data_IF_861478466206
#
_entry.id   IF_861478466206
#
_cell.length_a   1.000
_cell.length_b   1.000
_cell.length_c   1.000
_cell.angle_alpha   90.00
_cell.angle_beta   90.00
_cell.angle_gamma   90.00
#
_symmetry.space_group_name_H-M   'P 1'
#
loop_
_entity.id
_entity.type
_entity.pdbx_description
1 polymer ?
#
# COMPACT_ATOMS: atom_id res chain seq x y z
N UNK A 1 -10.66 17.58 -26.89
CA UNK A 1 -9.63 18.66 -27.19
C UNK A 1 -9.24 17.58 -27.61
N UNK A 2 -8.14 17.28 -28.78
CA UNK A 2 -7.13 16.19 -28.95
C UNK A 2 -5.65 16.62 -28.44
N UNK A 3 -5.18 15.36 -27.57
CA UNK A 3 -3.93 15.13 -27.09
C UNK A 3 -3.11 15.35 -28.02
N UNK A 4 -2.34 15.57 -28.94
CA UNK A 4 -1.18 15.72 -29.89
C UNK A 4 -0.11 14.63 -29.82
N UNK A 5 -0.08 13.51 -30.21
CA UNK A 5 1.66 12.44 -30.17
C UNK A 5 2.31 13.50 -30.85
N UNK A 6 3.58 13.80 -30.10
CA UNK A 6 4.80 14.03 -31.29
C UNK A 6 5.75 13.09 -30.65
N UNK A 7 5.90 12.48 -32.29
CA UNK A 7 7.02 11.74 -32.28
C UNK A 7 8.44 12.11 -32.18
N UNK A 8 9.25 11.84 -32.15
CA UNK A 8 10.66 11.94 -32.18
C UNK A 8 11.89 11.11 -32.07
N UNK A 9 12.31 11.01 -33.76
CA UNK A 9 13.42 10.44 -33.93
C UNK A 9 14.32 9.83 -33.07
N UNK A 10 14.82 8.49 -33.49
CA UNK A 10 16.10 7.59 -33.77
C UNK A 10 17.33 8.66 -33.56
N UNK A 11 18.38 8.37 -32.61
CA UNK A 11 19.42 8.17 -32.83
C UNK A 11 20.27 7.34 -31.89
N UNK A 12 20.97 6.61 -32.30
CA UNK A 12 21.57 5.01 -31.20
C UNK A 12 22.77 5.98 -30.66
N UNK A 13 22.99 5.88 -29.25
CA UNK A 13 23.84 6.08 -28.44
C UNK A 13 23.53 4.73 -27.00
N UNK A 14 24.61 4.04 -26.97
CA UNK A 14 24.79 3.13 -25.86
C UNK A 14 24.87 4.09 -24.55
N UNK A 15 23.77 3.84 -24.25
CA UNK A 15 23.60 4.92 -22.84
C UNK A 15 23.23 3.93 -21.78
N UNK A 16 24.02 4.08 -20.25
CA UNK A 16 24.08 3.04 -19.31
C UNK A 16 22.54 3.41 -18.45
N UNK A 17 21.71 2.66 -18.73
CA UNK A 17 20.40 2.64 -17.92
C UNK A 17 20.52 2.87 -16.78
N UNK A 18 20.76 4.38 -16.04
CA UNK A 18 20.70 4.65 -15.14
C UNK A 18 19.12 4.16 -14.41
N UNK A 19 19.27 2.91 -13.97
CA UNK A 19 17.87 3.24 -13.28
C UNK A 19 17.67 3.81 -12.25
N UNK A 20 16.85 5.20 -12.86
CA UNK A 20 16.11 5.97 -11.36
C UNK A 20 15.87 5.45 -10.39
N UNK A 21 16.28 5.53 -9.22
CA UNK A 21 16.21 4.99 -8.02
C UNK A 21 15.06 5.23 -7.62
N UNK A 22 13.68 4.36 -7.78
CA UNK A 22 12.10 4.64 -7.17
C UNK A 22 12.48 5.35 -5.66
N UNK A 23 12.04 6.23 -5.33
CA UNK A 23 11.61 6.55 -3.66
C UNK A 23 10.63 5.16 -2.87
N UNK A 24 11.42 4.70 -2.42
CA UNK A 24 11.08 3.67 -1.48
C UNK A 24 9.95 4.32 -0.27
N UNK A 25 8.95 3.73 -0.23
CA UNK A 25 7.84 4.07 0.97
C UNK A 25 7.56 3.41 1.80
N UNK A 26 6.91 3.81 3.01
CA UNK A 26 7.21 3.36 3.86
C UNK A 26 5.18 2.91 4.14
N UNK A 27 4.97 1.25 4.44
CA UNK A 27 4.04 0.85 4.43
C UNK A 27 3.73 0.07 6.51
N UNK A 28 3.12 0.97 6.70
CA UNK A 28 2.88 0.68 8.27
C UNK A 28 1.47 -0.89 8.05
N UNK A 29 2.19 -2.20 8.44
CA UNK A 29 1.60 -3.38 8.60
C UNK A 29 1.38 -3.57 9.87
N UNK A 30 0.05 -4.58 10.04
CA UNK A 30 -0.70 -4.61 11.37
C UNK A 30 -1.10 -3.55 12.43
N UNK A 31 -1.31 -1.51 11.48
CA UNK A 31 -1.29 -0.89 12.04
C UNK A 31 -1.83 -0.97 13.71
N UNK A 32 -2.97 -1.48 13.79
CA UNK A 32 -3.75 -1.70 14.71
C UNK A 32 -3.47 -2.39 15.97
N UNK A 33 -1.95 -2.71 15.52
CA UNK A 33 -1.00 -3.27 17.09
C UNK A 33 -0.33 -2.20 17.30
N UNK A 34 -0.21 -0.84 16.87
CA UNK A 34 0.57 -0.04 17.20
C UNK A 34 -0.32 0.61 18.81
N UNK A 35 0.61 1.34 19.63
CA UNK A 35 -0.08 2.00 20.94
C UNK A 35 -0.82 3.15 20.57
N UNK A 36 -0.71 3.97 19.41
CA UNK A 36 -2.06 4.71 18.47
C UNK A 36 -2.06 4.49 16.74
N UNK A 37 -3.15 3.35 17.03
CA UNK A 37 -3.16 3.24 15.22
C UNK A 37 -3.34 4.37 15.09
N UNK A 38 -3.25 3.92 13.57
CA UNK A 38 -3.37 5.43 12.40
C UNK A 38 -2.14 6.74 12.79
N UNK A 39 -2.21 6.95 14.26
CA UNK A 39 -2.03 8.51 14.72
C UNK A 39 -0.58 7.91 14.45
N UNK A 40 0.31 6.59 14.87
CA UNK A 40 1.22 6.46 14.97
C UNK A 40 2.32 6.79 13.56
N UNK A 41 1.76 5.88 12.52
CA UNK A 41 2.04 5.54 11.08
C UNK A 41 1.77 6.82 10.45
N UNK A 42 0.68 7.73 10.35
CA UNK A 42 0.53 8.90 10.11
C UNK A 42 1.55 10.13 10.77
N UNK A 43 2.35 10.22 11.61
CA UNK A 43 3.20 11.30 12.27
C UNK A 43 4.39 10.78 11.46
N UNK A 44 4.49 9.27 11.40
CA UNK A 44 5.61 8.14 11.46
C UNK A 44 5.96 9.12 9.94
N UNK A 45 4.73 9.33 9.01
CA UNK A 45 5.32 9.54 7.56
C UNK A 45 4.90 8.42 6.81
N UNK A 46 4.20 7.58 7.56
CA UNK A 46 4.17 6.04 6.58
C UNK A 46 3.26 6.48 5.11
N UNK A 47 3.66 6.03 4.23
CA UNK A 47 2.74 6.17 2.58
C UNK A 47 1.39 5.79 2.49
N UNK A 48 1.47 3.97 3.57
CA UNK A 48 0.38 3.42 3.53
C UNK A 48 -0.22 3.02 5.03
N UNK A 49 -0.98 2.60 5.08
CA UNK A 49 -1.49 2.10 6.15
C UNK A 49 -2.30 0.96 6.57
N UNK A 50 -2.45 -0.09 7.25
CA UNK A 50 -2.84 -1.42 7.42
C UNK A 50 -3.78 -1.41 7.93
N UNK A 51 -5.28 -1.90 7.87
CA UNK A 51 -6.04 -2.77 8.82
C UNK A 51 -6.95 -3.84 8.53
N UNK A 52 -6.49 -4.54 9.32
CA UNK A 52 -7.04 -6.17 9.17
C UNK A 52 -8.74 -6.03 9.65
N UNK A 53 -9.64 -6.12 8.84
CA UNK A 53 -11.28 -6.04 9.18
C UNK A 53 -11.92 -7.25 9.12
N UNK A 54 -12.68 -7.27 10.23
CA UNK A 54 -13.49 -8.28 10.04
C UNK A 54 -14.96 -8.33 10.24
N UNK A 55 -16.22 -8.53 9.41
CA UNK A 55 -17.37 -7.90 9.57
C UNK A 55 -17.90 -8.61 10.85
N UNK A 56 -18.61 -8.66 11.83
CA UNK A 56 -19.52 -9.18 12.89
C UNK A 56 -20.35 -8.13 13.40
N UNK A 57 -21.48 -9.49 13.50
CA UNK A 57 -22.94 -8.54 13.45
C UNK A 57 -23.55 -6.84 13.05
N UNK A 58 -22.46 -6.78 12.09
CA UNK A 58 -23.08 -5.49 10.95
C UNK A 58 -21.73 -4.80 10.92
N UNK A 59 -21.02 -4.84 11.91
CA UNK A 59 -19.99 -3.86 12.42
C UNK A 59 -18.41 -4.62 11.47
N UNK A 60 -17.79 -3.46 11.38
CA UNK A 60 -16.48 -3.94 10.74
C UNK A 60 -15.83 -3.72 11.75
N UNK A 61 -14.99 -4.38 12.56
CA UNK A 61 -13.95 -4.30 13.48
C UNK A 61 -12.50 -5.04 13.30
N UNK A 62 -11.70 -4.00 14.26
CA UNK A 62 -10.41 -4.23 13.67
C UNK A 62 -9.66 -4.90 14.56
N UNK A 63 -8.88 -6.46 14.15
CA UNK A 63 -8.07 -7.10 14.82
C UNK A 63 -7.56 -7.87 13.84
N UNK A 64 -6.32 -8.83 14.25
CA UNK A 64 -5.05 -9.90 13.58
C UNK A 64 -6.25 -10.51 13.27
N UNK A 65 -7.06 -11.08 14.40
CA UNK A 65 -8.02 -12.88 14.39
C UNK A 65 -8.77 -12.67 15.18
N UNK A 66 -10.02 -13.52 14.84
CA UNK A 66 -11.20 -13.48 15.95
C UNK A 66 -10.90 -13.56 17.69
N UNK A 67 -10.15 -14.01 17.99
CA UNK A 67 -9.65 -13.66 19.55
C UNK A 67 -9.51 -12.69 19.90
N UNK A 68 -8.59 -11.74 18.83
CA UNK A 68 -8.39 -10.09 19.05
C UNK A 68 -9.30 -9.52 19.07
N UNK A 69 -10.48 -9.76 18.76
CA UNK A 69 -11.66 -8.75 18.67
C UNK A 69 -12.38 -8.12 20.26
N UNK A 70 -12.41 -6.95 19.12
CA UNK A 70 -13.18 -5.87 20.51
C UNK A 70 -14.14 -5.29 20.03
N UNK A 71 -15.28 -5.10 20.48
CA UNK A 71 -16.67 -4.01 20.03
C UNK A 71 -16.13 -2.76 19.86
N UNK A 72 -15.32 -1.96 20.56
CA UNK A 72 -14.73 -0.85 20.94
C UNK A 72 -13.81 -0.53 19.87
N UNK A 73 -13.13 -1.42 19.06
CA UNK A 73 -12.19 -1.23 17.88
C UNK A 73 -12.85 -1.42 16.48
N UNK A 74 -13.66 -0.41 16.45
CA UNK A 74 -14.04 0.00 14.91
C UNK A 74 -13.33 0.53 13.99
N UNK A 75 -13.47 -0.39 12.59
CA UNK A 75 -12.67 0.65 11.50
C UNK A 75 -13.11 1.77 11.57
N UNK A 76 -14.38 2.24 11.88
CA UNK A 76 -14.89 3.60 11.66
C UNK A 76 -14.12 4.63 12.86
N UNK A 77 -14.12 4.17 13.93
CA UNK A 77 -13.11 4.55 15.29
C UNK A 77 -11.67 5.24 15.00
N UNK A 78 -11.44 4.04 14.89
CA UNK A 78 -9.57 3.54 14.60
C UNK A 78 -9.00 3.90 13.29
N UNK A 79 -9.65 4.22 12.04
CA UNK A 79 -9.16 4.96 10.99
C UNK A 79 -10.12 5.95 10.54
N UNK A 80 -11.15 5.78 9.98
CA UNK A 80 -11.93 6.47 9.52
C UNK A 80 -12.13 8.15 10.21
N UNK A 81 -12.68 8.23 11.02
CA UNK A 81 -12.85 9.15 11.97
C UNK A 81 -11.46 10.18 12.03
N UNK A 82 -10.17 9.51 12.26
CA UNK A 82 -9.17 10.10 12.40
C UNK A 82 -8.63 10.25 10.80
N UNK A 83 -8.62 9.44 9.96
CA UNK A 83 -8.69 10.49 8.62
C UNK A 83 -9.61 11.19 8.37
N UNK A 84 -10.77 11.49 8.43
CA UNK A 84 -11.55 12.60 8.26
C UNK A 84 -10.86 13.87 8.75
N UNK A 85 -10.38 13.40 10.47
CA UNK A 85 -9.98 14.65 10.84
C UNK A 85 -8.83 15.76 10.25
N UNK A 86 -7.83 14.84 10.02
CA UNK A 86 -6.47 15.41 8.71
C UNK A 86 -6.69 15.72 7.65
N UNK A 87 -7.73 15.32 7.49
CA UNK A 87 -8.19 15.86 6.14
C UNK A 87 -9.07 16.81 6.25
N UNK A 88 -10.09 17.71 6.84
CA UNK A 88 -10.03 18.67 7.34
C UNK A 88 -9.26 19.81 7.68
N UNK A 89 -8.34 19.42 8.69
CA UNK A 89 -7.45 19.94 9.17
C UNK A 89 -6.18 20.61 8.05
N UNK A 90 -6.25 19.70 7.06
CA UNK A 90 -5.28 20.04 6.05
C UNK A 90 -6.25 20.41 4.53
N UNK A 91 -7.73 21.44 4.62
CA UNK A 91 -7.92 21.50 3.66
C UNK A 91 -8.57 20.21 3.00
N UNK A 92 -8.81 19.48 3.06
CA UNK A 92 -9.32 17.90 2.00
C UNK A 92 -8.17 16.92 1.53
N UNK A 93 -6.89 17.57 2.18
CA UNK A 93 -5.85 16.87 1.81
C UNK A 93 -5.62 15.96 2.40
N UNK A 94 -4.77 14.75 2.18
CA UNK A 94 -4.38 13.36 3.00
C UNK A 94 -3.26 13.81 3.86
N UNK A 95 -2.34 14.87 3.27
CA UNK A 95 -1.34 15.37 4.52
C UNK A 95 -0.81 16.72 3.80
N UNK A 96 -0.58 17.68 5.02
CA UNK A 96 -0.60 19.45 4.42
C UNK A 96 0.39 19.22 3.15
N UNK A 97 1.79 18.41 3.06
CA UNK A 97 2.72 18.27 1.75
C UNK A 97 2.03 18.12 0.94
N UNK A 98 1.03 17.58 0.74
CA UNK A 98 0.31 17.17 -0.42
C UNK A 98 0.68 15.40 -1.22
N UNK A 99 1.73 15.13 -0.03
CA UNK A 99 2.62 13.55 0.01
C UNK A 99 0.69 12.44 -0.38
N UNK A 100 0.78 11.51 -1.24
CA UNK A 100 0.03 10.54 -1.29
C UNK A 100 -0.17 9.90 0.39
N UNK A 101 -1.40 9.14 0.55
CA UNK A 101 -1.85 8.12 1.63
C UNK A 101 -2.38 7.40 1.07
N UNK A 102 -2.55 5.94 1.60
CA UNK A 102 -2.75 4.89 1.08
C UNK A 102 -3.70 4.48 2.02
N UNK A 103 -4.65 3.97 2.69
CA UNK A 103 -5.56 3.26 3.81
C UNK A 103 -5.73 1.89 3.13
N UNK A 104 -4.87 0.86 3.42
CA UNK A 104 -5.23 -0.72 2.68
C UNK A 104 -6.08 -1.04 4.16
N UNK A 105 -7.48 -1.91 3.54
CA UNK A 105 -8.30 -2.84 4.39
C UNK A 105 -8.00 -4.08 4.05
N UNK A 106 -7.67 -5.10 4.77
CA UNK A 106 -7.28 -6.39 4.83
C UNK A 106 -8.22 -7.26 5.02
N UNK A 107 -9.20 -7.74 4.08
CA UNK A 107 -10.50 -7.99 4.58
C UNK A 107 -10.49 -9.83 5.10
N UNK A 108 -10.67 -9.54 6.58
CA UNK A 108 -10.62 -11.01 7.08
C UNK A 108 -11.75 -11.84 6.74
N UNK A 109 -13.30 -11.30 6.29
CA UNK A 109 -14.50 -11.69 6.05
C UNK A 109 -14.97 -12.05 4.39
N UNK A 110 -13.95 -11.34 3.77
CA UNK A 110 -14.40 -11.36 2.56
C UNK A 110 -15.20 -10.28 1.48
N UNK A 111 -16.11 -10.89 0.87
CA UNK A 111 -16.75 -10.45 0.02
C UNK A 111 -17.89 -9.41 1.08
N UNK A 112 -18.56 -9.80 1.65
CA UNK A 112 -19.29 -9.36 3.20
C UNK A 112 -18.79 -8.01 3.50
N UNK A 113 -17.40 -8.44 4.04
CA UNK A 113 -17.11 -7.22 4.78
C UNK A 113 -16.76 -5.94 3.65
N UNK A 114 -16.38 -6.25 2.57
CA UNK A 114 -15.95 -4.95 1.32
C UNK A 114 -17.33 -4.58 1.06
N UNK A 115 -18.75 -5.30 1.05
CA UNK A 115 -20.09 -4.47 0.85
C UNK A 115 -20.24 -3.83 2.26
N UNK A 116 -19.90 -4.01 2.67
CA UNK A 116 -19.88 -3.11 4.47
C UNK A 116 -19.26 -2.16 4.53
N UNK A 117 -18.09 -2.06 4.05
CA UNK A 117 -17.09 -1.32 3.57
C UNK A 117 -17.61 0.01 2.91
N UNK A 118 -18.32 -0.54 1.70
CA UNK A 118 -18.74 0.25 0.97
C UNK A 118 -19.75 1.67 1.28
N UNK A 119 -20.64 0.46 2.16
CA UNK A 119 -22.07 1.09 2.83
C UNK A 119 -21.91 1.78 3.65
N UNK A 120 -20.56 1.53 4.59
CA UNK A 120 -20.09 2.95 6.04
C UNK A 120 -19.68 3.49 4.98
N UNK A 121 -18.77 3.74 4.04
CA UNK A 121 -18.46 5.26 3.44
C UNK A 121 -19.27 5.97 2.86
N UNK A 122 -20.19 5.49 2.36
CA UNK A 122 -21.33 6.06 1.56
C UNK A 122 -22.06 6.89 2.54
N UNK A 123 -23.00 5.47 3.57
CA UNK A 123 -23.89 6.42 4.13
C UNK A 123 -23.37 7.62 5.45
N UNK A 124 -22.14 7.15 5.79
CA UNK A 124 -21.57 8.57 6.86
C UNK A 124 -20.88 9.32 6.36
N UNK A 125 -20.81 9.74 4.90
CA UNK A 125 -19.98 10.56 4.51
C UNK A 125 -18.30 10.56 4.23
N UNK A 126 -18.30 9.50 4.05
CA UNK A 126 -16.38 8.89 4.12
C UNK A 126 -16.34 9.28 2.48
N UNK A 127 -17.28 9.07 2.11
CA UNK A 127 -16.70 9.20 -0.03
C UNK A 127 -15.43 10.21 0.14
N UNK A 128 -15.43 11.60 0.48
CA UNK A 128 -14.75 12.38 0.12
C UNK A 128 -13.39 12.30 0.65
N UNK A 129 -13.72 11.44 1.47
CA UNK A 129 -11.59 11.28 1.89
C UNK A 129 -11.07 10.54 0.93
N UNK A 130 -11.93 9.97 -0.36
CA UNK A 130 -10.83 8.38 -1.02
C UNK A 130 -11.15 9.18 -2.38
N UNK A 131 -12.26 9.70 -3.29
CA UNK A 131 -12.18 10.20 -3.80
C UNK A 131 -11.09 11.05 -4.96
N UNK A 132 -10.28 10.41 -5.46
CA UNK A 132 -8.99 10.77 -5.75
C UNK A 132 -9.37 11.13 -6.97
N UNK A 133 -10.17 10.87 -7.82
CA UNK A 133 -10.63 11.38 -9.04
C UNK A 133 -10.96 12.66 -9.58
N UNK A 134 -11.24 13.34 -8.05
CA UNK A 134 -12.00 14.43 -8.35
C UNK A 134 -10.94 15.28 -7.17
N UNK A 135 -9.98 15.08 -6.19
CA UNK A 135 -9.18 15.05 -5.52
C UNK A 135 -8.04 14.21 -5.13
N UNK A 136 -7.21 14.60 -6.44
CA UNK A 136 -5.46 13.49 -6.44
C UNK A 136 -4.58 13.43 -5.26
N UNK A 137 -5.30 14.80 -4.04
CA UNK A 137 -4.40 14.70 -2.57
C UNK A 137 -5.14 13.96 -1.28
N UNK A 138 -6.47 13.35 -2.10
CA UNK A 138 -7.45 12.15 -1.20
C UNK A 138 -6.60 11.03 -0.79
N UNK A 139 -6.93 10.00 -0.04
CA UNK A 139 -6.49 8.96 0.22
C UNK A 139 -6.97 7.63 -0.75
N UNK A 140 -5.56 7.01 -1.05
CA UNK A 140 -6.05 5.89 -1.97
C UNK A 140 -7.14 5.01 -0.78
N UNK A 141 -7.90 4.13 -1.19
CA UNK A 141 -8.78 3.23 -0.29
C UNK A 141 -8.13 2.09 -1.60
N UNK A 142 -7.24 0.91 -0.75
CA UNK A 142 -7.16 -0.54 -1.49
C UNK A 142 -7.40 -1.18 -0.26
N UNK A 143 -8.09 -2.37 -1.00
CA UNK A 143 -8.83 -3.24 -0.52
C UNK A 143 -7.86 -5.00 -0.76
N UNK A 144 -7.64 -5.46 0.04
CA UNK A 144 -6.92 -7.08 -0.07
C UNK A 144 -7.23 -8.19 0.76
N UNK A 145 -6.14 -8.69 1.10
CA UNK A 145 -6.75 -9.99 2.33
C UNK A 145 -8.07 -11.14 1.22
N UNK A 146 -8.83 -11.21 1.97
CA UNK A 146 -9.46 -12.28 0.96
C UNK A 146 -10.94 -12.01 0.33
N UNK A 147 -9.94 -11.67 -1.07
CA UNK A 147 -10.49 -10.81 -2.07
C UNK A 147 -10.69 -11.97 -3.48
N UNK A 148 -10.49 -13.38 -3.11
CA UNK A 148 -10.43 -14.17 -4.00
C UNK A 148 -12.06 -14.69 -4.54
N UNK A 149 -13.10 -13.88 -4.25
CA UNK A 149 -14.57 -14.11 -4.49
C UNK A 149 -14.63 -12.66 -5.40
N UNK A 150 -14.04 -12.35 -4.98
CA UNK A 150 -14.15 -11.00 -5.80
C UNK A 150 -13.94 -10.73 -6.71
N UNK A 151 -14.72 -10.74 -7.97
CA UNK A 151 -14.27 -10.56 -9.30
C UNK A 151 -14.78 -9.20 -9.96
N UNK A 152 -14.43 -8.86 -11.15
CA UNK A 152 -14.78 -7.88 -11.83
C UNK A 152 -14.62 -6.20 -11.31
N UNK A 153 -12.89 -6.26 -11.14
CA UNK A 153 -12.70 -4.86 -9.92
C UNK A 153 -13.46 -3.19 -10.77
N UNK A 154 -13.92 -3.66 -12.04
CA UNK A 154 -14.53 -2.45 -12.44
C UNK A 154 -15.70 -2.05 -12.31
N UNK A 155 -16.77 -2.94 -11.41
CA UNK A 155 -17.99 -3.07 -10.71
C UNK A 155 -18.15 -2.63 -9.78
N UNK A 156 -16.97 -2.04 -9.51
CA UNK A 156 -16.58 -1.35 -7.61
C UNK A 156 -16.33 -0.25 -8.07
N UNK A 157 -16.84 1.02 -7.42
CA UNK A 157 -16.91 2.34 -7.42
C UNK A 157 -15.50 2.69 -7.54
N UNK A 158 -15.53 4.04 -8.46
CA UNK A 158 -13.93 4.28 -9.00
C UNK A 158 -12.76 4.51 -7.96
N UNK A 159 -13.00 4.62 -6.93
CA UNK A 159 -12.07 5.08 -5.62
C UNK A 159 -11.56 3.99 -4.90
N UNK A 160 -12.20 2.50 -5.31
CA UNK A 160 -11.45 1.56 -4.59
C UNK A 160 -10.58 1.37 -5.54
N UNK A 161 -9.22 0.47 -4.97
CA UNK A 161 -8.37 -0.33 -5.37
C UNK A 161 -8.07 -1.53 -5.31
N UNK A 162 -7.04 -2.71 -5.48
CA UNK A 162 -7.15 -3.84 -4.95
C UNK A 162 -5.67 -3.96 -4.77
N UNK A 163 -5.55 -4.86 -3.79
CA UNK A 163 -4.32 -5.38 -3.15
C UNK A 163 -4.10 -6.45 -3.53
N UNK A 164 -3.25 -7.46 -4.83
CA UNK A 164 -3.39 -8.54 -5.41
C UNK A 164 -2.45 -9.50 -5.40
N UNK A 165 -2.09 -10.84 -5.10
CA UNK A 165 -0.51 -11.32 -5.20
C UNK A 165 -0.42 -11.25 -6.82
N UNK A 166 0.77 -11.73 -6.98
CA UNK A 166 1.31 -11.72 -8.32
C UNK A 166 0.83 -13.48 -9.03
N UNK A 167 -0.03 -14.17 -7.96
CA UNK A 167 -0.67 -15.19 -8.71
C UNK A 167 -2.12 -15.06 -9.53
N UNK A 168 -2.16 -13.75 -9.17
CA UNK A 168 -3.58 -13.35 -9.59
C UNK A 168 -3.49 -13.26 -10.89
N UNK A 169 -4.59 -13.63 -11.89
CA UNK A 169 -4.31 -13.24 -13.62
C UNK A 169 -5.98 -11.99 -13.93
N UNK A 170 -5.25 -11.14 -14.28
CA UNK A 170 -5.87 -10.28 -14.85
C UNK A 170 -5.92 -9.59 -16.16
N UNK A 171 -6.55 -8.66 -16.91
CA UNK A 171 -6.71 -7.85 -17.86
C UNK A 171 -5.85 -6.80 -17.95
N UNK A 172 -5.76 -6.06 -18.57
CA UNK A 172 -5.22 -4.45 -19.03
C UNK A 172 -6.17 -3.74 -17.87
N UNK A 173 -7.48 -3.87 -18.15
CA UNK A 173 -8.31 -2.84 -17.36
C UNK A 173 -8.46 -3.39 -15.93
N UNK A 174 -8.69 -4.08 -15.90
CA UNK A 174 -8.56 -4.77 -14.23
C UNK A 174 -7.25 -3.98 -13.61
N UNK A 175 -6.35 -4.18 -13.96
CA UNK A 175 -4.57 -3.37 -13.55
C UNK A 175 -4.87 -2.14 -13.15
N UNK A 176 -5.63 -1.52 -13.83
CA UNK A 176 -5.95 -0.02 -13.65
C UNK A 176 -6.62 0.20 -12.30
N UNK A 177 -7.28 -0.84 -11.45
CA UNK A 177 -7.50 -0.72 -10.32
C UNK A 177 -6.98 -1.46 -9.00
N UNK A 178 -5.37 -1.93 -9.75
CA UNK A 178 -4.64 -2.63 -8.95
C UNK A 178 -3.75 -0.95 -7.99
N UNK A 179 -3.95 -1.39 -6.83
CA UNK A 179 -2.70 -0.48 -5.76
C UNK A 179 -1.39 -0.96 -5.83
N UNK A 180 -1.38 -1.92 -6.23
CA UNK A 180 -0.03 -2.92 -5.84
C UNK A 180 0.20 -4.43 -6.19
N UNK A 181 1.20 -4.98 -6.71
CA UNK A 181 1.02 -6.37 -6.54
C UNK A 181 1.80 -6.30 -5.10
N UNK A 182 1.30 -7.45 -4.06
CA UNK A 182 1.51 -7.86 -3.05
C UNK A 182 1.84 -9.45 -3.04
N UNK A 183 2.70 -10.15 -2.49
CA UNK A 183 3.54 -11.56 -2.28
C UNK A 183 4.07 -11.75 -0.53
N UNK A 184 3.94 -12.53 -0.26
CA UNK A 184 4.17 -13.26 0.35
C UNK A 184 5.86 -13.32 -0.20
N UNK A 185 6.83 -13.20 1.26
CA UNK A 185 8.16 -13.22 0.64
C UNK A 185 8.80 -14.61 0.95
N UNK A 186 8.01 -15.24 1.18
CA UNK A 186 8.48 -16.87 1.78
C UNK A 186 8.37 -18.08 0.39
N UNK A 187 7.37 -17.38 -0.40
CA UNK A 187 7.32 -17.89 -2.41
C UNK A 187 8.24 -17.65 -3.31
N UNK A 188 9.54 -16.64 -2.64
CA UNK A 188 10.70 -16.33 -3.44
C UNK A 188 12.18 -16.30 -2.99
N UNK A 189 11.88 -16.52 -1.82
CA UNK A 189 13.34 -16.84 -1.14
C UNK A 189 12.61 -17.50 0.86
N UNK A 190 13.69 -17.96 1.34
CA UNK A 190 14.06 -18.52 2.83
C UNK A 190 14.88 -17.13 3.24
N UNK A 191 15.26 -16.21 3.19
CA UNK A 191 16.52 -15.64 3.60
C UNK A 191 15.46 -14.51 5.02
N UNK A 192 16.57 -15.06 5.99
CA UNK A 192 16.49 -14.12 6.93
C UNK A 192 17.51 -13.41 7.68
N UNK A 193 18.68 -13.65 7.46
CA UNK A 193 19.71 -12.17 8.01
C UNK A 193 21.06 -12.86 7.00
N UNK A 194 21.75 -11.85 7.04
CA UNK A 194 23.22 -12.58 6.28
C UNK A 194 23.16 -11.80 4.69
N UNK A 195 24.11 -12.64 4.21
CA UNK A 195 23.79 -12.33 2.59
C UNK A 195 22.72 -13.40 1.83
N UNK A 196 22.36 -12.39 1.18
CA UNK A 196 21.11 -13.04 0.32
C UNK A 196 21.69 -13.90 -0.90
N UNK A 197 20.94 -15.00 -1.34
CA UNK A 197 21.19 -15.42 -2.36
C UNK A 197 21.49 -14.89 -3.50
N UNK A 198 22.26 -14.58 -4.51
CA UNK A 198 22.03 -14.22 -6.12
C UNK A 198 20.61 -15.05 -6.94
N UNK A 199 20.32 -16.04 -6.80
CA UNK A 199 19.28 -16.78 -7.04
C UNK A 199 17.93 -16.40 -6.52
N UNK A 200 18.04 -16.04 -5.39
CA UNK A 200 16.78 -15.37 -4.60
C UNK A 200 16.66 -13.50 -4.58
N UNK A 201 17.79 -12.92 -5.21
CA UNK A 201 17.85 -11.75 -5.24
C UNK A 201 16.95 -11.78 -7.01
N UNK A 202 17.47 -11.84 -7.50
CA UNK A 202 16.97 -12.15 -8.87
C UNK A 202 15.31 -12.86 -8.85
N UNK A 203 15.03 -13.32 -8.20
CA UNK A 203 13.49 -14.04 -8.39
C UNK A 203 12.92 -12.55 -8.12
N UNK A 204 13.55 -12.00 -6.71
CA UNK A 204 13.02 -10.99 -6.17
C UNK A 204 12.48 -10.05 -7.52
N UNK A 205 14.08 -9.49 -7.87
CA UNK A 205 13.51 -8.80 -8.94
C UNK A 205 12.76 -8.83 -9.88
N UNK A 206 13.30 -9.73 -10.50
CA UNK A 206 12.03 -10.20 -11.59
C UNK A 206 10.35 -9.64 -11.31
N UNK A 207 10.32 -10.06 -10.28
CA UNK A 207 8.85 -10.26 -9.45
C UNK A 207 8.47 -8.60 -9.37
N UNK A 208 8.87 -8.02 -8.62
CA UNK A 208 8.90 -6.24 -8.84
C UNK A 208 9.04 -6.10 -10.35
N UNK A 209 9.83 -5.99 -11.62
CA UNK A 209 9.78 -5.74 -12.74
C UNK A 209 8.83 -6.14 -13.64
N UNK A 210 8.36 -6.98 -13.13
CA UNK A 210 6.69 -7.81 -13.92
C UNK A 210 5.52 -6.64 -13.11
N UNK A 211 5.23 -6.66 -12.05
CA UNK A 211 4.71 -5.87 -11.34
C UNK A 211 4.63 -3.94 -12.40
N UNK A 212 5.97 -3.48 -12.19
CA UNK A 212 6.65 -2.19 -13.14
C UNK A 212 6.10 -1.87 -14.12
N UNK A 213 6.23 -3.20 -14.95
CA UNK A 213 5.92 -3.25 -16.22
C UNK A 213 4.38 -3.20 -16.31
N UNK A 214 3.21 -3.94 -15.49
CA UNK A 214 2.47 -3.00 -15.61
C UNK A 214 1.54 -1.53 -15.07
N UNK A 215 2.70 -0.75 -14.78
CA UNK A 215 2.41 0.24 -14.23
C UNK A 215 2.58 0.17 -13.23
N UNK A 216 2.33 -0.64 -11.88
CA UNK A 216 1.96 -0.85 -10.41
C UNK A 216 2.94 -1.10 -9.85
N UNK A 217 3.35 -0.63 -8.37
CA UNK A 217 4.01 -1.00 -6.95
C UNK A 217 4.37 -2.51 -6.72
N UNK A 218 5.32 -2.62 -6.53
CA UNK A 218 5.42 -4.30 -5.96
C UNK A 218 5.70 -4.19 -4.38
N UNK A 219 4.49 -5.05 -3.70
CA UNK A 219 5.17 -5.24 -1.87
C UNK A 219 5.30 -6.65 -1.75
N UNK A 220 6.41 -6.72 -0.82
CA UNK A 220 6.10 -7.90 0.09
C UNK A 220 5.99 -8.51 1.51
N UNK A 221 5.30 -8.86 1.96
CA UNK A 221 5.12 -8.91 3.30
C UNK A 221 6.12 -10.32 4.01
N UNK A 222 5.88 -10.38 5.25
CA UNK A 222 6.82 -11.83 5.71
C UNK A 222 8.12 -11.63 5.39
N UNK A 223 8.77 -10.20 4.87
CA UNK A 223 10.30 -10.01 4.90
C UNK A 223 10.70 -9.60 6.19
N UNK A 224 11.81 -9.97 6.35
CA UNK A 224 12.86 -9.99 7.72
C UNK A 224 11.92 -8.37 8.32
N UNK A 225 12.09 -7.36 9.91
CA UNK A 225 11.50 -6.25 9.98
C UNK A 225 12.71 -5.66 10.27
N UNK A 226 13.64 -5.53 9.42
CA UNK A 226 15.15 -5.25 10.28
C UNK A 226 15.63 -4.03 9.72
N UNK A 227 16.76 -3.26 9.78
CA UNK A 227 17.93 -2.30 8.80
C UNK A 227 18.12 -3.35 7.67
N UNK A 228 18.87 -4.61 7.67
CA UNK A 228 19.25 -4.84 6.49
C UNK A 228 18.19 -5.26 5.27
N UNK A 229 17.07 -6.02 5.72
CA UNK A 229 16.07 -5.95 4.58
C UNK A 229 15.31 -4.78 4.63
N UNK A 230 15.33 -3.74 5.21
CA UNK A 230 15.15 -2.62 4.89
C UNK A 230 15.73 -1.92 3.30
N UNK A 231 17.00 -2.03 3.73
CA UNK A 231 18.33 -1.39 2.98
C UNK A 231 17.98 -2.94 1.36
N UNK A 232 18.12 -4.25 1.79
CA UNK A 232 17.38 -4.92 0.81
C UNK A 232 16.45 -4.87 -0.24
N UNK A 233 15.55 -4.46 0.59
CA UNK A 233 13.97 -4.23 -0.52
C UNK A 233 14.29 -3.05 -1.24
N UNK A 234 14.86 -1.53 -0.65
CA UNK A 234 15.52 -0.45 -1.57
C UNK A 234 16.33 -0.86 -2.60
N UNK A 235 17.26 -1.90 -2.65
CA UNK A 235 17.98 -2.53 -3.71
C UNK A 235 17.74 -3.45 -4.87
N UNK A 236 16.64 -4.43 -3.98
CA UNK A 236 16.05 -5.11 -5.14
C UNK A 236 14.36 -4.55 -5.53
N UNK A 237 14.67 -3.08 -5.44
CA UNK A 237 13.76 -2.67 -6.54
C UNK A 237 12.04 -2.72 -5.67
N UNK A 238 11.85 -2.81 -4.54
CA UNK A 238 10.64 -3.36 -3.92
C UNK A 238 9.99 -1.46 -3.53
N UNK A 239 8.80 -1.16 -4.07
CA UNK A 239 8.07 -0.10 -3.84
C UNK A 239 7.84 0.50 -2.57
N UNK A 240 7.66 -0.40 -1.36
CA UNK A 240 7.48 -0.33 0.13
C UNK A 240 8.78 -1.13 0.74
N UNK A 241 8.64 -0.28 1.73
CA UNK A 241 9.30 -1.13 3.55
C UNK A 241 8.06 -1.86 3.80
N UNK A 242 7.34 -3.06 4.71
CA UNK A 242 6.49 -3.70 5.12
C UNK A 242 7.41 -3.65 6.64
N UNK A 243 6.49 -3.03 7.34
CA UNK A 243 7.35 -2.95 8.62
C UNK A 243 5.75 -3.05 9.58
N UNK A 244 6.14 -3.64 10.55
CA UNK A 244 5.75 -3.11 12.38
C UNK A 244 6.12 -2.01 12.95
N UNK A 245 7.03 -1.42 12.63
CA UNK A 245 7.76 -0.54 13.10
C UNK A 245 7.73 0.85 12.55
N UNK A 246 6.80 1.44 11.98
CA UNK A 246 6.77 2.99 10.95
C UNK A 246 7.88 3.72 11.07
N UNK A 247 7.94 4.16 12.52
CA UNK A 247 9.00 5.50 13.29
C UNK A 247 10.32 4.99 13.01
N UNK A 248 10.43 3.72 13.02
CA UNK A 248 12.11 3.13 12.59
C UNK A 248 12.48 3.16 11.35
N UNK A 249 11.50 2.50 10.90
CA UNK A 249 12.07 2.80 9.37
C UNK A 249 11.86 4.38 8.70
N UNK A 250 11.21 5.32 9.14
CA UNK A 250 11.24 6.78 9.20
C UNK A 250 12.86 7.20 9.34
N UNK A 251 13.40 6.98 10.40
CA UNK A 251 14.39 7.31 10.64
C UNK A 251 15.71 6.80 10.21
N UNK A 252 15.47 5.55 9.64
CA UNK A 252 16.50 4.69 8.95
C UNK A 252 16.58 5.73 7.44
N UNK A 253 15.53 5.37 7.05
CA UNK A 253 15.51 6.61 5.29
C UNK A 253 16.19 7.68 5.76
N UNK A 254 15.49 8.73 6.52
CA UNK A 254 16.03 9.82 6.92
C UNK A 254 17.93 9.87 6.92
N UNK A 255 18.22 9.04 7.69
CA UNK A 255 19.79 9.20 8.10
C UNK A 255 20.67 8.57 6.89
N UNK A 256 20.00 7.47 6.06
CA UNK A 256 20.80 7.26 4.29
C UNK A 256 20.61 8.65 3.84
N UNK A 257 19.35 9.20 3.41
CA UNK A 257 19.50 10.28 2.90
C UNK A 257 20.34 11.80 3.14
N UNK A 258 20.74 11.84 4.21
CA UNK A 258 21.45 12.58 4.74
C UNK A 258 23.32 12.51 4.56
N UNK A 259 23.75 11.19 4.61
CA UNK A 259 24.65 10.35 4.04
C UNK A 259 24.99 10.69 2.57
N UNK A 260 23.99 10.83 1.38
CA UNK A 260 23.80 11.02 0.19
C UNK A 260 24.64 12.32 -0.18
N UNK A 261 24.38 13.22 0.61
CA UNK A 261 24.14 14.85 0.56
C UNK A 261 25.99 15.22 0.79
N UNK A 262 27.15 14.46 1.52
CA UNK A 262 28.40 14.74 1.91
C UNK A 262 28.83 14.03 1.02
#
# INVERSE_FOLDING_TARGET
MVFSAVASSEAGGGGNTGTIAREIRIHSHNDYAQKRPFWGAYEAGADSIEADVFLVDGELLVAHSRKGLKKENTLRRLYLEPLREVMRKNGGRARANGKPLQLVIDLKSGKSALDALLTLIEQEGFRECFDICKNPSAVRLSVGGDISKIKGFLEYPDFVFFSVPSSRKLDDDQYKRVSWISDYARILTKWRSGAMAECDKKKIRAAAARAHAKGVPYRMWGFPDNPEAWQLSRELGLDYINTDCPSAVAAFLRAKDKGKSS
#
